data_IF_701890526006
#
_entry.id   IF_701890526006
#
_cell.length_a   1.000
_cell.length_b   1.000
_cell.length_c   1.000
_cell.angle_alpha   90.00
_cell.angle_beta   90.00
_cell.angle_gamma   90.00
#
_symmetry.space_group_name_H-M   'P 1'
#
loop_
_entity.id
_entity.type
_entity.pdbx_description
1 polymer ?
#
# COMPACT_ATOMS: atom_id res chain seq x y z
N UNK A 1 -17.83 -16.25 -36.93
CA UNK A 1 -16.29 -17.07 -37.01
C UNK A 1 -15.47 -16.36 -35.86
N UNK A 2 -15.69 -17.12 -35.18
CA UNK A 2 -14.61 -17.04 -33.81
C UNK A 2 -12.86 -16.61 -34.61
N UNK A 3 -12.35 -15.33 -33.93
CA UNK A 3 -10.93 -15.45 -34.15
C UNK A 3 -9.94 -16.72 -33.49
N UNK A 4 -9.13 -17.02 -34.19
CA UNK A 4 -8.65 -17.88 -33.49
C UNK A 4 -7.21 -17.35 -33.09
N UNK A 5 -7.85 -17.82 -31.13
CA UNK A 5 -6.51 -17.42 -29.95
C UNK A 5 -5.29 -17.50 -30.61
N UNK A 6 -4.69 -16.62 -30.90
CA UNK A 6 -3.06 -16.70 -31.32
C UNK A 6 -2.33 -17.15 -29.92
N UNK A 7 -1.53 -18.43 -30.50
CA UNK A 7 -0.58 -19.20 -29.49
C UNK A 7 0.60 -18.27 -29.01
N UNK A 8 0.61 -18.49 -27.84
CA UNK A 8 1.55 -17.80 -26.85
C UNK A 8 3.42 -18.18 -27.57
N UNK A 9 4.15 -17.55 -27.68
CA UNK A 9 5.49 -18.13 -28.02
C UNK A 9 6.21 -18.16 -26.80
N UNK A 10 7.14 -18.93 -26.43
CA UNK A 10 7.59 -19.54 -25.21
C UNK A 10 7.88 -18.20 -24.94
N UNK A 11 8.55 -17.04 -24.89
CA UNK A 11 9.12 -16.05 -24.54
C UNK A 11 8.13 -15.09 -23.80
N UNK A 12 6.59 -14.90 -24.80
CA UNK A 12 5.97 -14.17 -24.51
C UNK A 12 5.26 -15.16 -23.29
N UNK A 13 4.60 -16.47 -23.36
CA UNK A 13 4.68 -17.36 -22.06
C UNK A 13 5.53 -17.26 -20.99
N UNK A 14 6.74 -17.30 -20.93
CA UNK A 14 7.37 -16.33 -19.72
C UNK A 14 7.34 -15.06 -19.27
N UNK A 15 7.06 -14.02 -20.25
CA UNK A 15 7.10 -12.95 -19.75
C UNK A 15 5.74 -12.84 -18.94
N UNK A 16 4.07 -13.57 -19.46
CA UNK A 16 3.12 -13.61 -18.57
C UNK A 16 3.39 -14.44 -17.00
N UNK A 17 3.87 -15.20 -17.09
CA UNK A 17 4.63 -16.20 -15.75
C UNK A 17 5.48 -15.09 -14.57
N UNK A 18 6.15 -14.18 -15.68
CA UNK A 18 6.96 -13.50 -14.75
C UNK A 18 6.33 -12.03 -14.25
N UNK A 19 4.84 -11.81 -15.37
CA UNK A 19 4.14 -10.92 -14.95
C UNK A 19 2.83 -11.53 -13.57
N UNK A 20 3.13 -12.72 -13.60
CA UNK A 20 2.25 -13.49 -12.22
C UNK A 20 3.04 -13.33 -10.98
N UNK A 21 4.54 -13.16 -11.56
CA UNK A 21 5.58 -12.99 -10.21
C UNK A 21 5.69 -11.04 -10.18
N UNK A 22 5.47 -10.67 -10.97
CA UNK A 22 5.89 -8.83 -11.23
C UNK A 22 5.90 -8.39 -9.65
N UNK A 23 4.88 -9.00 -8.58
CA UNK A 23 4.83 -8.48 -7.62
C UNK A 23 6.44 -8.04 -7.01
N UNK A 24 7.20 -9.21 -7.32
CA UNK A 24 8.85 -9.33 -6.93
C UNK A 24 9.90 -8.41 -7.85
N UNK A 25 9.50 -8.52 -9.58
CA UNK A 25 10.47 -8.25 -10.69
C UNK A 25 10.21 -7.19 -10.89
N UNK A 26 11.84 -6.53 -11.45
CA UNK A 26 11.50 -4.87 -12.54
C UNK A 26 10.67 -5.27 -13.78
N UNK A 27 9.59 -5.13 -13.81
CA UNK A 27 8.78 -4.91 -14.89
C UNK A 27 9.18 -4.17 -16.05
N UNK A 28 10.22 -3.54 -16.20
CA UNK A 28 10.88 -2.72 -17.29
C UNK A 28 12.18 -3.51 -17.62
N UNK A 29 12.34 -4.47 -17.06
CA UNK A 29 13.47 -5.69 -17.82
C UNK A 29 12.67 -7.24 -17.83
N UNK A 30 11.14 -7.26 -17.99
CA UNK A 30 10.82 -8.27 -17.83
C UNK A 30 10.94 -9.11 -19.69
N UNK A 31 11.42 -8.29 -20.29
CA UNK A 31 11.69 -8.73 -21.85
C UNK A 31 12.93 -9.52 -21.95
N UNK A 32 13.80 -8.71 -21.22
CA UNK A 32 15.10 -9.05 -20.88
C UNK A 32 15.37 -10.11 -20.06
N UNK A 33 14.75 -10.62 -19.35
CA UNK A 33 14.32 -11.56 -18.63
C UNK A 33 14.04 -12.82 -19.06
N UNK A 34 12.94 -12.72 -19.70
CA UNK A 34 12.24 -13.89 -20.37
C UNK A 34 12.86 -13.96 -21.41
N UNK A 35 13.72 -13.76 -22.29
CA UNK A 35 14.94 -13.98 -22.84
C UNK A 35 15.79 -14.83 -22.84
N UNK A 36 16.91 -14.49 -21.39
CA UNK A 36 17.43 -15.02 -20.63
C UNK A 36 17.60 -16.16 -19.88
N UNK A 37 16.20 -16.69 -19.15
CA UNK A 37 15.56 -17.63 -18.40
C UNK A 37 15.12 -18.54 -19.00
N UNK A 38 15.23 -19.77 -18.56
CA UNK A 38 14.39 -20.66 -18.48
C UNK A 38 13.06 -20.82 -18.34
N UNK A 39 12.12 -21.75 -18.50
CA UNK A 39 10.80 -22.08 -17.84
C UNK A 39 10.77 -22.65 -16.85
N UNK A 40 12.17 -23.30 -16.04
CA UNK A 40 12.39 -24.03 -15.22
C UNK A 40 12.90 -23.20 -14.18
N UNK A 41 13.74 -21.77 -14.60
CA UNK A 41 14.35 -20.59 -13.98
C UNK A 41 12.85 -19.79 -13.45
N UNK A 42 11.93 -19.43 -14.36
CA UNK A 42 11.04 -18.51 -14.19
C UNK A 42 10.18 -19.31 -12.81
N UNK A 43 9.86 -20.85 -13.12
CA UNK A 43 9.15 -21.85 -12.02
C UNK A 43 9.70 -21.43 -10.71
N UNK A 44 11.32 -21.97 -10.89
CA UNK A 44 11.89 -21.45 -9.37
C UNK A 44 11.88 -20.14 -8.46
N UNK A 45 12.18 -19.07 -9.29
CA UNK A 45 11.70 -17.60 -8.99
C UNK A 45 10.52 -17.62 -8.32
N UNK A 46 9.42 -18.40 -9.11
CA UNK A 46 7.80 -18.06 -8.61
C UNK A 46 7.97 -18.74 -7.30
N UNK A 47 8.27 -20.33 -7.31
CA UNK A 47 8.07 -20.89 -5.77
C UNK A 47 9.10 -20.27 -4.83
N UNK A 48 10.23 -19.31 -4.94
CA UNK A 48 11.21 -18.91 -4.30
C UNK A 48 10.47 -17.93 -3.57
N UNK A 49 9.65 -17.27 -4.55
CA UNK A 49 8.79 -15.36 -4.16
C UNK A 49 7.75 -16.01 -3.25
N UNK A 50 7.18 -17.21 -3.91
CA UNK A 50 5.99 -17.40 -2.92
C UNK A 50 6.38 -17.92 -1.67
N UNK A 51 7.86 -18.85 -1.32
CA UNK A 51 8.38 -19.30 -0.27
C UNK A 51 8.35 -18.30 0.83
N UNK A 52 8.84 -16.99 -0.05
CA UNK A 52 10.24 -15.52 0.91
C UNK A 52 8.93 -14.89 1.29
N UNK A 53 8.11 -14.65 0.53
CA UNK A 53 7.59 -13.29 0.89
C UNK A 53 5.86 -14.62 2.41
N UNK A 54 5.93 -15.37 1.98
CA UNK A 54 4.25 -15.95 2.59
C UNK A 54 2.85 -15.46 2.65
N UNK A 55 1.39 -16.33 2.08
CA UNK A 55 0.35 -16.22 1.93
C UNK A 55 -0.42 -14.73 3.14
N UNK A 56 0.08 -14.41 4.05
CA UNK A 56 -0.45 -12.95 4.56
C UNK A 56 -0.27 -11.78 4.15
N UNK A 57 1.55 -12.13 3.65
CA UNK A 57 2.42 -10.84 3.22
C UNK A 57 1.88 -10.41 1.92
N UNK A 58 1.69 -11.67 1.25
CA UNK A 58 1.07 -11.35 -0.11
C UNK A 58 -0.79 -10.77 -0.35
N UNK A 59 -1.19 -11.71 1.11
CA UNK A 59 -2.47 -10.60 1.16
C UNK A 59 -2.77 -9.91 1.72
N UNK A 60 -2.31 -9.01 2.25
CA UNK A 60 -1.85 -7.42 3.17
C UNK A 60 -0.98 -6.77 1.75
N UNK A 61 -0.20 -7.14 0.73
CA UNK A 61 0.34 -6.09 0.19
C UNK A 61 -1.00 -6.17 -1.01
N UNK A 62 -1.98 -7.23 -1.51
CA UNK A 62 -2.96 -6.99 -2.18
C UNK A 62 -3.80 -6.24 -1.93
N UNK A 63 -4.30 -6.09 -0.62
CA UNK A 63 -5.29 -5.93 0.26
C UNK A 63 -5.05 -4.29 0.10
N UNK A 64 -3.79 -3.65 0.38
CA UNK A 64 -2.96 -2.19 0.33
C UNK A 64 -3.40 -1.47 -0.97
N UNK A 65 -2.62 -2.79 -2.21
CA UNK A 65 -2.76 -2.07 -3.53
C UNK A 65 -4.14 -1.85 -4.07
N UNK A 66 -5.16 -2.66 -3.44
CA UNK A 66 -6.31 -2.55 -3.78
C UNK A 66 -7.31 -0.94 -3.29
N UNK A 67 -6.89 -1.07 -2.05
CA UNK A 67 -6.95 0.29 -1.84
C UNK A 67 -6.47 1.55 -2.11
N UNK A 68 -5.39 1.73 -2.36
CA UNK A 68 -4.36 2.54 -3.20
C UNK A 68 -5.07 3.05 -4.61
N UNK A 69 -5.24 1.49 -5.41
CA UNK A 69 -5.98 2.38 -6.42
C UNK A 69 -7.77 2.79 -6.33
N UNK A 70 -8.00 2.00 -5.60
CA UNK A 70 -9.38 2.78 -5.69
C UNK A 70 -9.53 3.99 -5.19
N UNK A 71 -8.78 4.43 -4.47
CA UNK A 71 -8.08 5.69 -3.38
C UNK A 71 -8.03 6.76 -4.79
N UNK A 72 -6.56 6.38 -5.58
CA UNK A 72 -6.01 6.80 -6.49
C UNK A 72 -7.41 7.34 -6.88
N UNK A 73 -7.76 6.33 -8.21
CA UNK A 73 -9.31 6.44 -8.88
C UNK A 73 -9.81 7.72 -8.08
N UNK A 74 -10.45 7.21 -7.20
CA UNK A 74 -11.50 8.07 -6.49
C UNK A 74 -11.16 9.47 -6.55
N UNK A 75 -9.51 10.07 -5.79
CA UNK A 75 -8.85 11.32 -5.53
C UNK A 75 -8.25 12.02 -6.46
N UNK A 76 -8.29 11.17 -7.57
CA UNK A 76 -7.43 12.35 -9.37
C UNK A 76 -8.11 11.49 -10.36
N UNK A 77 -8.85 11.03 -10.35
CA UNK A 77 -9.93 10.55 -11.61
C UNK A 77 -8.54 9.60 -12.53
N UNK A 78 -8.09 8.73 -12.10
CA UNK A 78 -6.82 8.66 -12.73
C UNK A 78 -6.32 7.12 -12.01
N UNK A 79 -5.91 6.14 -13.00
CA UNK A 79 -5.44 4.82 -12.35
C UNK A 79 -3.87 5.79 -11.42
N UNK A 80 -3.68 4.66 -10.49
CA UNK A 80 -2.28 5.12 -9.82
C UNK A 80 -1.16 5.07 -10.69
N UNK A 81 -0.20 6.35 -10.72
CA UNK A 81 0.99 6.52 -11.26
C UNK A 81 2.32 5.89 -10.37
N UNK A 82 2.98 5.25 -11.48
CA UNK A 82 4.02 4.44 -10.72
C UNK A 82 5.19 5.40 -11.42
N UNK A 83 6.35 5.75 -11.35
CA UNK A 83 6.38 5.84 -9.84
C UNK A 83 5.32 6.87 -9.01
N UNK A 84 4.85 7.01 -8.10
CA UNK A 84 3.82 8.13 -7.32
C UNK A 84 4.43 9.26 -7.26
N UNK A 85 4.60 10.56 -7.58
CA UNK A 85 4.70 11.95 -7.90
C UNK A 85 4.45 11.99 -6.09
N UNK A 86 5.45 13.10 -5.41
CA UNK A 86 5.84 13.54 -3.88
C UNK A 86 4.42 13.83 -3.37
N UNK A 87 3.54 15.08 -4.37
CA UNK A 87 2.49 15.94 -4.27
C UNK A 87 1.50 14.70 -4.29
N UNK A 88 1.24 13.50 -4.34
CA UNK A 88 0.04 12.43 -4.42
C UNK A 88 0.48 11.76 -3.02
N UNK A 89 1.51 11.19 -2.65
CA UNK A 89 2.04 10.64 -1.48
C UNK A 89 1.77 11.70 -0.49
N UNK A 90 1.72 13.14 -0.44
CA UNK A 90 1.45 14.33 0.09
C UNK A 90 -0.06 14.38 0.23
N UNK A 91 -0.89 14.23 -1.08
CA UNK A 91 -2.44 13.97 -0.63
C UNK A 91 -2.76 12.66 0.12
N UNK A 92 -2.07 11.85 -0.13
CA UNK A 92 -2.59 10.45 0.81
C UNK A 92 -2.56 11.20 1.87
N UNK A 93 -1.22 11.84 2.99
CA UNK A 93 -1.18 11.99 3.69
C UNK A 93 -2.31 12.96 4.19
N UNK A 94 -2.99 13.73 3.62
CA UNK A 94 -3.61 14.86 4.13
C UNK A 94 -5.02 14.22 3.76
N UNK A 95 -5.25 13.27 3.27
CA UNK A 95 -6.46 12.35 3.46
C UNK A 95 -6.67 11.67 4.42
N UNK A 96 -5.88 10.93 5.07
CA UNK A 96 -5.82 9.80 5.91
C UNK A 96 -5.55 10.39 6.97
N UNK A 97 -4.88 11.59 7.22
CA UNK A 97 -3.85 12.01 8.56
C UNK A 97 -4.22 13.39 8.92
N UNK A 98 -5.69 13.69 9.01
CA UNK A 98 -6.41 14.51 9.53
C UNK A 98 -7.02 14.80 11.32
N UNK A 99 -7.19 16.31 11.53
CA UNK A 99 -7.76 16.33 12.68
C UNK A 99 -9.49 16.02 12.57
N UNK A 100 -9.66 15.43 13.43
CA UNK A 100 -11.53 14.65 13.64
C UNK A 100 -12.02 16.51 14.31
N UNK A 101 -11.50 17.27 14.67
CA UNK A 101 -11.69 17.74 15.38
C UNK A 101 -12.12 19.60 14.97
N UNK A 102 -11.00 19.30 14.20
CA UNK A 102 -10.78 20.42 13.31
C UNK A 102 -11.81 20.76 11.99
N UNK A 103 -11.95 19.49 11.72
CA UNK A 103 -13.39 18.91 10.80
C UNK A 103 -14.90 19.27 11.34
N UNK A 104 -14.89 19.84 12.19
CA UNK A 104 -16.10 20.13 12.91
C UNK A 104 -16.60 21.40 12.42
N UNK A 105 -15.48 21.63 12.06
CA UNK A 105 -15.58 23.81 11.64
C UNK A 105 -14.89 23.59 10.20
N UNK A 106 -14.27 22.64 9.55
CA UNK A 106 -13.83 23.08 8.30
C UNK A 106 -14.02 21.25 7.64
N UNK A 107 -15.19 21.21 7.04
CA UNK A 107 -15.67 19.95 6.21
C UNK A 107 -14.35 19.71 5.34
N UNK A 108 -14.07 20.03 4.58
CA UNK A 108 -12.79 20.06 3.88
C UNK A 108 -11.49 19.75 4.23
N UNK A 109 -11.39 19.76 5.44
CA UNK A 109 -10.22 19.31 6.09
C UNK A 109 -10.28 17.51 6.36
N UNK A 110 -9.31 16.81 5.89
CA UNK A 110 -9.05 16.14 4.90
C UNK A 110 -9.32 15.26 3.97
N UNK A 111 -10.27 13.81 4.13
CA UNK A 111 -11.03 13.56 2.84
C UNK A 111 -11.88 14.68 2.57
N UNK A 112 -12.03 14.84 0.86
CA UNK A 112 -13.32 15.02 0.49
C UNK A 112 -14.49 14.06 0.61
N UNK A 113 -15.39 14.81 0.89
CA UNK A 113 -17.10 13.89 1.28
C UNK A 113 -17.06 13.20 -0.37
N UNK A 114 -16.99 13.57 -1.35
CA UNK A 114 -17.25 12.48 -2.57
C UNK A 114 -16.01 11.62 -2.59
N UNK A 115 -14.76 11.82 -2.31
CA UNK A 115 -13.42 10.73 -2.56
C UNK A 115 -14.16 9.86 -1.38
N UNK A 116 -14.43 10.01 0.04
CA UNK A 116 -14.94 9.11 1.06
C UNK A 116 -16.13 8.30 1.07
N UNK A 117 -17.32 9.07 -0.14
CA UNK A 117 -18.41 8.41 -0.10
C UNK A 117 -17.95 7.24 -1.22
N UNK A 118 -17.10 7.52 -2.29
CA UNK A 118 -16.63 6.39 -3.18
C UNK A 118 -15.94 5.33 -2.72
N UNK A 119 -15.22 5.40 -1.95
CA UNK A 119 -14.86 4.76 -1.05
C UNK A 119 -15.32 3.80 -0.08
N UNK A 120 -16.31 4.21 0.41
CA UNK A 120 -17.58 3.38 1.03
C UNK A 120 -18.74 2.91 0.28
N UNK A 121 -19.27 3.16 -0.21
CA UNK A 121 -19.94 2.44 -1.49
C UNK A 121 -19.09 1.72 -2.10
N UNK A 122 -18.18 1.08 -2.31
CA UNK A 122 -17.40 0.01 -2.43
C UNK A 122 -16.72 -0.73 -1.62
N UNK A 123 -17.21 -0.52 -0.66
CA UNK A 123 -16.63 -0.85 0.57
C UNK A 123 -15.01 -0.85 0.88
N UNK A 124 -14.70 -0.10 0.00
CA UNK A 124 -12.72 -0.20 0.60
C UNK A 124 -12.69 0.55 1.79
N UNK A 125 -13.59 1.51 2.66
CA UNK A 125 -13.31 2.14 3.52
C UNK A 125 -14.38 1.61 4.27
N UNK A 126 -14.20 1.46 5.66
CA UNK A 126 -15.11 1.24 6.56
C UNK A 126 -14.93 1.95 7.73
N UNK A 127 -13.98 2.27 8.67
CA UNK A 127 -14.19 3.13 9.76
C UNK A 127 -14.25 4.59 9.51
N UNK A 128 -14.69 5.06 10.51
CA UNK A 128 -14.99 6.63 10.30
C UNK A 128 -14.01 7.22 10.97
N UNK A 129 -13.61 8.54 10.52
CA UNK A 129 -12.68 9.44 10.92
C UNK A 129 -11.15 8.85 9.89
N UNK A 130 -10.22 9.68 10.45
CA UNK A 130 -8.83 9.46 10.18
C UNK A 130 -8.26 7.69 10.26
N UNK A 131 -7.53 7.38 9.56
CA UNK A 131 -6.66 6.66 9.36
C UNK A 131 -5.54 5.91 10.64
N UNK A 132 -5.73 5.00 11.39
CA UNK A 132 -4.09 4.89 12.17
C UNK A 132 -3.17 5.45 11.61
N UNK A 133 -2.38 5.89 12.08
CA UNK A 133 -0.89 6.11 11.49
C UNK A 133 -0.06 4.58 11.38
N UNK A 134 -0.16 3.93 12.14
CA UNK A 134 -0.04 3.04 11.63
C UNK A 134 -0.35 1.81 9.96
N UNK A 135 -1.62 2.12 9.59
CA UNK A 135 -2.33 1.88 8.58
C UNK A 135 -1.70 2.75 7.17
N UNK A 136 -0.70 4.01 7.74
CA UNK A 136 -0.93 4.65 6.66
C UNK A 136 0.65 4.58 6.51
N UNK A 137 1.27 4.09 7.54
CA UNK A 137 2.76 3.82 7.00
C UNK A 137 2.96 2.60 6.20
N UNK A 138 2.12 1.91 7.10
CA UNK A 138 2.08 0.49 6.42
C UNK A 138 1.84 0.57 4.71
N UNK A 139 0.50 1.45 4.34
CA UNK A 139 0.48 1.91 2.89
C UNK A 139 1.37 2.36 2.24
N UNK A 140 1.81 3.12 2.82
CA UNK A 140 3.12 3.82 1.99
C UNK A 140 4.46 3.27 1.93
N UNK A 141 4.58 2.17 3.02
CA UNK A 141 5.88 1.18 2.80
C UNK A 141 5.35 0.10 1.76
N UNK A 142 4.27 -0.34 1.61
CA UNK A 142 3.76 -1.45 0.78
C UNK A 142 3.69 -0.55 -0.97
N UNK A 143 3.40 0.64 -0.87
CA UNK A 143 3.49 1.27 -2.27
C UNK A 143 4.71 1.29 -2.52
N UNK A 144 6.26 1.98 -1.51
CA UNK A 144 7.16 1.84 -1.80
C UNK A 144 8.19 0.88 -2.28
N UNK A 145 7.50 -0.49 -1.65
CA UNK A 145 8.05 -1.95 -2.10
C UNK A 145 7.33 -2.14 -3.66
N UNK A 146 6.16 -1.98 -4.08
CA UNK A 146 5.15 -2.37 -5.19
C UNK A 146 6.24 -1.01 -6.20
N UNK A 147 6.76 0.11 -5.80
CA UNK A 147 7.69 1.22 -7.03
C UNK A 147 8.46 0.08 -7.29
N UNK A 148 9.21 0.07 -6.32
CA UNK A 148 10.71 -0.56 -5.64
C UNK A 148 10.64 -1.93 -6.96
N UNK A 149 9.69 -2.59 -6.74
CA UNK A 149 10.03 -3.62 -7.22
C UNK A 149 9.14 -3.76 -8.98
N UNK A 150 8.53 -2.51 -9.06
CA UNK A 150 8.53 -2.17 -10.76
C UNK A 150 10.30 -1.96 -11.60
N UNK A 151 11.23 -1.76 -10.93
CA UNK A 151 12.29 -0.86 -11.18
C UNK A 151 12.27 0.44 -10.83
N UNK A 152 11.18 1.19 -9.98
CA UNK A 152 10.87 2.61 -10.13
C UNK A 152 11.29 3.08 -8.77
N UNK A 153 12.37 4.16 -8.90
CA UNK A 153 12.25 5.24 -7.75
C UNK A 153 11.75 6.26 -7.38
N UNK A 154 11.21 5.76 -6.25
CA UNK A 154 9.49 7.46 -5.64
C UNK A 154 10.09 7.79 -4.64
N UNK A 155 9.20 9.22 -4.75
CA UNK A 155 9.73 9.86 -3.53
C UNK A 155 9.25 9.61 -2.02
N UNK A 156 9.13 7.71 -1.82
CA UNK A 156 9.06 8.02 -0.41
C UNK A 156 9.53 8.19 0.77
N UNK A 157 11.25 8.53 0.20
CA UNK A 157 11.93 9.04 0.84
C UNK A 157 12.21 10.32 1.28
N UNK A 158 11.36 11.09 0.85
CA UNK A 158 11.58 12.88 0.93
C UNK A 158 10.99 13.10 2.23
N UNK A 159 11.89 14.38 2.25
CA UNK A 159 12.36 14.76 3.82
C UNK A 159 10.78 15.69 3.77
N UNK A 160 10.07 15.90 3.24
CA UNK A 160 8.91 16.64 2.67
C UNK A 160 7.54 15.65 3.21
N UNK A 161 7.90 14.50 2.64
CA UNK A 161 6.50 13.16 2.78
C UNK A 161 6.94 13.02 4.15
N UNK A 162 8.38 12.79 5.04
CA UNK A 162 8.70 12.15 6.50
C UNK A 162 8.14 13.30 7.68
N UNK A 163 8.20 14.57 7.24
CA UNK A 163 8.02 15.69 8.19
C UNK A 163 5.97 15.61 7.62
N UNK A 164 5.73 15.65 6.75
CA UNK A 164 3.84 15.65 6.49
C UNK A 164 3.76 14.59 7.65
N UNK A 165 4.11 13.19 7.67
CA UNK A 165 3.50 12.28 8.35
C UNK A 165 3.97 12.64 10.18
N UNK A 166 5.18 13.35 10.37
CA UNK A 166 5.51 13.26 11.62
C UNK A 166 4.14 14.79 12.76
N UNK A 167 4.19 15.72 11.62
CA UNK A 167 2.69 16.49 11.79
C UNK A 167 1.83 15.97 11.63
N UNK A 168 1.31 15.87 11.02
CA UNK A 168 0.08 14.93 10.97
C UNK A 168 -0.30 13.93 12.20
N UNK A 169 0.79 12.91 12.76
CA UNK A 169 0.79 12.31 13.89
C UNK A 169 0.53 12.66 15.12
N UNK A 170 1.53 14.46 14.84
CA UNK A 170 1.41 15.34 16.32
C UNK A 170 0.12 16.37 16.31
N UNK A 171 -0.37 16.40 15.23
CA UNK A 171 -1.84 17.16 14.79
C UNK A 171 -2.85 16.15 15.66
N UNK A 172 -2.90 15.11 15.46
CA UNK A 172 -4.02 14.16 15.26
C UNK A 172 -4.11 14.37 16.81
N UNK A 173 -5.32 13.75 17.93
CA UNK A 173 -5.90 14.42 18.90
C UNK A 173 -5.30 13.13 19.27
N UNK A 174 -4.42 12.77 20.67
CA UNK A 174 -4.26 11.30 21.18
C UNK A 174 -5.51 10.68 21.38
N UNK A 175 -5.65 9.65 20.77
CA UNK A 175 -6.84 8.63 20.99
C UNK A 175 -6.35 8.12 22.45
N UNK A 176 -7.02 8.44 23.73
CA UNK A 176 -6.93 7.96 25.23
C UNK A 176 -6.85 6.14 24.76
N UNK A 177 -6.20 5.43 24.25
CA UNK A 177 -6.10 4.01 24.05
C UNK A 177 -6.33 3.65 25.97
N UNK A 178 -7.00 2.61 25.85
CA UNK A 178 -7.55 2.15 27.33
C UNK A 178 -5.75 1.29 27.11
N UNK A 179 -5.47 1.74 28.58
CA UNK A 179 -4.06 1.29 28.69
C UNK A 179 -4.54 -0.62 28.81
N UNK A 180 -3.57 -1.35 28.34
CA UNK A 180 -3.53 -2.43 28.34
C UNK A 180 -4.03 -2.86 30.21
N UNK A 181 -5.02 -3.84 30.25
CA UNK A 181 -5.20 -4.97 31.98
C UNK A 181 -3.82 -5.04 32.57
N UNK A 182 -2.74 -5.77 31.39
CA UNK A 182 -1.89 -6.01 32.30
C UNK A 182 -0.70 -5.37 33.08
N UNK A 183 -0.68 -5.47 34.37
CA UNK A 183 0.10 -4.95 35.02
C UNK A 183 1.52 -5.33 34.85
N UNK A 184 2.02 -4.50 34.22
CA UNK A 184 3.57 -4.79 34.06
C UNK A 184 4.61 -5.18 35.06
N UNK A 185 4.24 -4.54 36.47
CA UNK A 185 4.70 -4.64 37.53
C UNK A 185 4.25 -5.29 38.77
N UNK A 186 2.85 -5.65 38.56
CA UNK A 186 2.06 -6.58 39.41
C UNK A 186 2.65 -7.27 40.10
N UNK A 187 3.61 -8.81 39.69
CA UNK A 187 4.78 -9.43 40.18
C UNK A 187 5.66 -8.81 41.13
N UNK A 188 6.47 -7.46 40.91
CA UNK A 188 7.08 -6.37 41.55
C UNK A 188 6.36 -6.54 42.75
N UNK A 189 5.53 -6.16 42.61
CA UNK A 189 4.36 -5.63 43.88
C UNK A 189 3.94 -6.83 44.61
N UNK A 190 3.74 -7.83 44.30
CA UNK A 190 3.43 -8.78 45.02
C UNK A 190 4.82 -9.54 45.72
N UNK A 191 5.96 -8.69 45.53
CA UNK A 191 6.91 -9.11 46.17
C UNK A 191 7.26 -8.04 47.56
N UNK A 192 6.77 -7.07 47.29
CA UNK A 192 6.50 -5.83 48.08
C UNK A 192 5.79 -5.76 48.76
N UNK A 193 5.08 -6.51 49.01
CA UNK A 193 3.93 -6.61 49.89
C UNK A 193 4.16 -8.54 50.71
#
# INVERSE_FOLDING_TARGET
>A
MAKPKKSLTAVERRAEELDTIAAVLPIERRDELAELLTDHDVETLRHLVNQGMGDNTLRALTSDLTYLEAWGLAATKKSLPWPAPEALLLKFVAHHLWDPQHRETDQDHGMPAAVDESLRSQGFLKSVGPHAPATVRRRLANWSTLTKWRGLDGAFASPALKSAIRLAIRAAPRQRLRKSAKAVTGDVLARLL
#
